data_IF_455329258950
#
_entry.id   IF_455329258950
#
_cell.length_a   1.000
_cell.length_b   1.000
_cell.length_c   1.000
_cell.angle_alpha   90.00
_cell.angle_beta   90.00
_cell.angle_gamma   90.00
#
_symmetry.space_group_name_H-M   'P 1'
#
loop_
_entity.id
_entity.type
_entity.pdbx_description
1 polymer ?
#
# COMPACT_ATOMS: atom_id res chain seq x y z
N UNK A 1 -1.51 8.21 -4.92
CA UNK A 1 -1.52 6.59 -4.75
C UNK A 1 -0.76 6.06 -3.72
N UNK A 2 -1.31 5.28 -3.12
CA UNK A 2 -0.10 4.69 -2.03
C UNK A 2 -0.72 3.02 -2.18
N UNK A 3 0.07 2.34 -2.18
CA UNK A 3 0.21 0.95 -1.87
C UNK A 3 1.32 0.38 -0.37
N UNK A 4 0.19 -0.42 0.51
CA UNK A 4 1.34 -0.71 1.84
C UNK A 4 0.61 -1.52 2.35
N UNK A 5 1.41 -2.47 2.80
CA UNK A 5 0.91 -4.13 3.88
C UNK A 5 0.98 -3.39 5.26
N UNK A 6 -0.51 -4.34 5.38
CA UNK A 6 -1.23 -3.57 6.57
C UNK A 6 -0.52 -4.81 7.26
N UNK A 7 -0.25 -5.24 8.43
CA UNK A 7 0.25 -6.41 9.71
C UNK A 7 -0.70 -7.41 10.25
N UNK A 8 -1.82 -6.33 10.84
CA UNK A 8 -2.81 -6.57 11.69
C UNK A 8 -3.64 -7.54 10.91
N UNK A 9 -4.21 -6.99 9.79
CA UNK A 9 -4.86 -8.03 9.02
C UNK A 9 -4.44 -8.65 7.57
N UNK A 10 -3.15 -8.95 7.59
CA UNK A 10 -2.16 -9.20 6.32
C UNK A 10 -2.70 -9.42 4.82
N UNK A 11 -2.64 -7.89 4.82
CA UNK A 11 -3.27 -7.56 3.07
C UNK A 11 -2.32 -6.36 3.04
N UNK A 12 -2.27 -6.50 1.61
CA UNK A 12 -1.91 -5.27 0.56
C UNK A 12 -3.10 -4.74 0.28
N UNK A 13 -3.05 -3.19 0.51
CA UNK A 13 -3.98 -1.89 0.54
C UNK A 13 -3.17 -1.33 -0.39
N UNK A 14 -3.99 -1.39 -1.56
CA UNK A 14 -3.25 -0.01 -2.56
C UNK A 14 -4.62 0.90 -2.42
N UNK A 15 -4.48 2.40 -2.42
CA UNK A 15 -5.27 3.45 -2.93
C UNK A 15 -5.03 4.06 -3.57
N UNK A 16 -5.61 4.89 -4.59
CA UNK A 16 -5.82 5.88 -5.64
C UNK A 16 -6.93 6.82 -5.52
N UNK A 17 -7.01 7.53 -6.22
CA UNK A 17 -7.81 8.60 -6.68
C UNK A 17 -8.23 8.87 -8.09
N UNK A 18 -9.60 8.64 -8.53
CA UNK A 18 -9.97 8.83 -9.60
C UNK A 18 -11.44 10.01 -10.39
N UNK A 19 -10.88 10.47 -11.27
CA UNK A 19 -12.24 11.47 -11.24
C UNK A 19 -13.40 10.39 -11.52
N UNK A 20 -14.39 10.89 -11.46
CA UNK A 20 -16.01 10.35 -11.35
C UNK A 20 -17.16 11.55 -11.65
N UNK A 21 -17.34 11.21 -13.08
CA UNK A 21 -18.24 12.07 -13.40
C UNK A 21 -19.48 11.36 -12.80
N UNK A 22 -20.52 12.87 -11.65
CA UNK A 22 -21.75 12.65 -11.27
C UNK A 22 -22.37 13.70 -12.34
N UNK A 23 -23.76 13.06 -11.96
CA UNK A 23 -24.98 13.97 -12.94
C UNK A 23 -26.22 14.43 -11.39
N UNK A 24 -26.26 15.32 -11.14
CA UNK A 24 -27.10 15.62 -10.09
C UNK A 24 -28.19 16.95 -10.56
N UNK A 25 -29.31 16.80 -10.48
CA UNK A 25 -30.40 18.20 -11.17
C UNK A 25 -30.30 18.63 -12.86
N UNK A 26 -29.90 17.38 -13.66
CA UNK A 26 -29.17 18.10 -15.07
C UNK A 26 -28.21 18.60 -15.35
N UNK A 27 -27.03 19.04 -14.06
CA UNK A 27 -25.96 19.32 -13.86
C UNK A 27 -25.03 18.31 -13.07
N UNK A 28 -24.14 18.74 -14.78
CA UNK A 28 -22.60 17.47 -14.50
C UNK A 28 -21.63 18.37 -13.63
N UNK A 29 -20.83 17.37 -13.27
CA UNK A 29 -19.82 17.36 -12.68
C UNK A 29 -18.85 16.33 -12.40
N UNK A 30 -17.05 17.06 -11.49
CA UNK A 30 -16.37 15.77 -11.70
C UNK A 30 -15.93 15.85 -10.30
N UNK A 31 -16.43 14.85 -9.57
CA UNK A 31 -15.94 14.19 -8.04
C UNK A 31 -14.34 13.71 -7.88
N UNK A 32 -13.40 13.60 -7.71
CA UNK A 32 -12.43 13.10 -7.05
C UNK A 32 -12.89 11.84 -6.18
N UNK A 33 -12.87 10.39 -6.23
CA UNK A 33 -12.82 9.74 -5.75
C UNK A 33 -12.12 8.59 -5.61
N UNK A 34 -11.68 8.31 -4.14
CA UNK A 34 -11.07 7.37 -3.45
C UNK A 34 -11.54 5.84 -3.72
N UNK A 35 -10.29 5.06 -4.48
CA UNK A 35 -10.94 3.61 -4.81
C UNK A 35 -9.62 2.86 -4.24
N UNK A 36 -9.95 1.77 -3.71
CA UNK A 36 -8.84 1.00 -2.37
C UNK A 36 -9.14 -0.81 -3.63
N UNK A 37 -7.88 -1.64 -3.52
CA UNK A 37 -7.97 -2.60 -3.26
C UNK A 37 -7.10 -3.31 -2.43
N UNK A 38 -8.35 -4.29 -1.91
CA UNK A 38 -7.24 -5.02 -0.90
C UNK A 38 -7.26 -6.51 -0.61
N UNK A 39 -5.76 -7.03 -0.88
CA UNK A 39 -5.44 -8.43 -1.52
C UNK A 39 -5.07 -9.15 0.09
N UNK A 40 -5.80 -9.90 0.51
CA UNK A 40 -5.13 -10.82 1.52
C UNK A 40 -3.56 -11.72 1.34
N UNK A 41 -2.67 -11.31 2.17
CA UNK A 41 -1.42 -12.36 1.98
C UNK A 41 -1.50 -13.63 2.85
N UNK A 42 -0.88 -14.44 2.29
CA UNK A 42 -0.21 -16.16 3.09
C UNK A 42 0.72 -15.54 4.01
N UNK A 43 1.05 -16.55 5.20
CA UNK A 43 2.21 -16.20 5.74
C UNK A 43 3.13 -16.58 5.14
N UNK A 44 3.63 -17.30 4.35
CA UNK A 44 4.54 -17.07 2.77
C UNK A 44 5.04 -15.41 2.32
N UNK A 45 3.75 -15.20 2.52
CA UNK A 45 4.02 -13.81 1.28
C UNK A 45 3.43 -13.96 0.18
N UNK A 46 2.73 -15.32 -0.15
CA UNK A 46 1.45 -15.21 -1.55
C UNK A 46 0.58 -14.50 -1.18
N UNK A 47 0.06 -14.47 -2.32
CA UNK A 47 -1.38 -13.27 -2.66
C UNK A 47 -2.28 -14.86 -2.58
N UNK A 48 -3.43 -14.82 -1.73
CA UNK A 48 -4.51 -15.51 -1.91
C UNK A 48 -4.96 -16.29 -3.16
N UNK A 49 -5.14 -17.35 -3.79
CA UNK A 49 -5.54 -17.58 -5.04
C UNK A 49 -6.75 -17.16 -5.01
N UNK A 50 -7.82 -17.23 -4.18
CA UNK A 50 -9.40 -16.20 -4.23
C UNK A 50 -8.95 -15.12 -4.80
N UNK A 51 -8.39 -14.23 -4.13
CA UNK A 51 -8.63 -12.78 -4.68
C UNK A 51 -7.36 -12.69 -5.56
N UNK A 52 -6.35 -13.46 -5.91
CA UNK A 52 -6.02 -13.11 -7.56
C UNK A 52 -6.61 -13.65 -8.42
N UNK A 53 -7.44 -14.29 -8.48
CA UNK A 53 -8.73 -14.71 -9.36
C UNK A 53 -9.37 -13.58 -9.66
N UNK A 54 -10.10 -13.12 -8.33
CA UNK A 54 -11.18 -11.89 -8.48
C UNK A 54 -10.19 -10.94 -8.61
N UNK A 55 -9.55 -10.67 -8.69
CA UNK A 55 -8.56 -9.48 -8.81
C UNK A 55 -7.80 -9.29 -9.95
N UNK A 56 -7.70 -10.60 -10.75
CA UNK A 56 -6.47 -10.76 -12.18
C UNK A 56 -6.81 -9.57 -13.65
N UNK A 57 -8.18 -9.20 -14.00
CA UNK A 57 -8.50 -8.16 -14.56
C UNK A 57 -8.19 -6.68 -14.06
N UNK A 58 -7.80 -6.69 -12.49
CA UNK A 58 -8.31 -5.03 -12.25
C UNK A 58 -6.64 -4.22 -12.59
N UNK A 59 -7.12 -3.10 -13.08
CA UNK A 59 -6.03 -2.09 -13.08
C UNK A 59 -4.65 -2.61 -12.05
N UNK A 60 -5.04 -1.96 -11.00
CA UNK A 60 -3.87 -1.90 -9.56
C UNK A 60 -3.37 -3.41 -9.40
N UNK A 61 -4.08 -4.63 -9.77
CA UNK A 61 -3.58 -5.92 -9.32
C UNK A 61 -2.12 -6.35 -9.86
N UNK A 62 -1.62 -5.80 -11.17
CA UNK A 62 0.17 -5.94 -11.48
C UNK A 62 1.09 -5.34 -10.18
N UNK A 63 0.52 -3.96 -9.63
CA UNK A 63 0.96 -3.40 -8.66
C UNK A 63 1.22 -3.91 -7.49
N UNK A 64 -0.05 -4.78 -6.77
CA UNK A 64 -0.14 -5.49 -5.72
C UNK A 64 0.82 -7.09 -6.23
N UNK A 65 0.92 -7.51 -6.94
CA UNK A 65 1.56 -8.57 -7.08
C UNK A 65 2.68 -7.74 -7.17
N UNK A 66 3.31 -7.15 -8.14
CA UNK A 66 5.01 -6.48 -7.74
C UNK A 66 5.82 -6.45 -6.51
N UNK A 67 4.23 -6.01 -5.29
CA UNK A 67 4.43 -4.91 -4.18
C UNK A 67 4.75 -6.76 -3.45
N UNK A 68 3.99 -8.15 -3.53
CA UNK A 68 4.11 -9.05 -2.82
C UNK A 68 5.25 -9.89 -3.13
N UNK A 69 5.53 -9.50 -4.55
CA UNK A 69 7.22 -10.10 -4.86
C UNK A 69 8.34 -9.82 -4.22
N UNK A 70 8.22 -8.06 -4.40
CA UNK A 70 9.27 -7.79 -3.56
C UNK A 70 9.39 -7.84 -1.77
N UNK A 71 8.51 -7.82 -1.32
CA UNK A 71 8.40 -8.40 0.12
C UNK A 71 8.82 -9.82 -0.09
N UNK A 72 8.47 -11.06 -0.82
CA UNK A 72 8.95 -12.25 -0.64
C UNK A 72 10.47 -12.34 -0.81
N UNK A 73 11.13 -11.29 -2.26
CA UNK A 73 12.19 -11.52 -2.66
C UNK A 73 13.02 -11.05 -1.36
N UNK A 74 13.05 -10.17 -0.06
CA UNK A 74 13.69 -9.77 0.97
C UNK A 74 13.31 -10.55 2.18
N UNK A 75 12.51 -11.54 1.69
CA UNK A 75 12.39 -12.35 2.85
C UNK A 75 11.62 -12.03 3.95
N UNK A 76 10.60 -11.16 3.85
CA UNK A 76 10.08 -9.66 4.66
C UNK A 76 9.15 -10.96 5.61
N UNK A 77 8.51 -11.93 4.81
CA UNK A 77 7.55 -12.33 6.02
C UNK A 77 8.39 -13.95 6.73
N UNK A 78 9.69 -14.13 6.79
CA UNK A 78 10.42 -14.76 7.34
C UNK A 78 10.96 -14.54 8.59
N UNK A 79 11.93 -13.30 8.16
CA UNK A 79 12.77 -13.01 8.56
C UNK A 79 12.34 -11.11 9.84
N UNK A 80 12.62 -11.76 11.01
CA UNK A 80 12.87 -10.56 12.24
C UNK A 80 13.33 -9.19 11.83
N UNK A 81 12.88 -8.55 10.61
CA UNK A 81 14.41 -7.75 9.84
C UNK A 81 13.51 -6.47 10.50
N UNK A 82 14.53 -5.39 11.20
CA UNK A 82 13.82 -4.72 11.69
C UNK A 82 14.33 -3.26 10.31
N UNK A 83 13.43 -2.28 10.05
CA UNK A 83 13.68 -1.18 9.19
C UNK A 83 13.36 0.13 9.45
N UNK A 84 14.09 0.72 9.46
CA UNK A 84 13.70 2.12 9.99
C UNK A 84 13.03 2.83 8.94
N UNK A 85 11.75 3.91 9.30
CA UNK A 85 11.39 4.54 8.82
C UNK A 85 12.38 5.78 8.01
N UNK A 86 11.82 5.84 6.66
CA UNK A 86 12.47 6.69 5.50
C UNK A 86 12.83 8.22 6.24
N UNK A 87 12.02 8.62 6.40
CA UNK A 87 11.46 9.92 6.72
C UNK A 87 11.82 10.24 8.38
N UNK A 88 11.61 9.31 9.55
CA UNK A 88 11.53 10.17 10.85
C UNK A 88 12.80 9.11 11.48
N UNK A 89 13.24 8.27 10.81
CA UNK A 89 14.01 6.97 11.31
C UNK A 89 14.25 6.52 12.46
N UNK A 90 12.03 6.21 12.81
CA UNK A 90 11.62 5.06 14.25
C UNK A 90 12.19 4.01 13.19
N UNK A 91 12.06 3.03 14.20
CA UNK A 91 12.10 1.57 13.96
C UNK A 91 11.22 0.84 14.73
N UNK A 92 10.15 1.57 15.29
CA UNK A 92 9.06 0.91 15.71
C UNK A 92 7.50 1.08 14.87
N UNK A 93 7.08 0.20 14.71
CA UNK A 93 5.48 0.33 13.97
C UNK A 93 5.89 1.04 12.21
N UNK A 94 7.01 0.43 11.89
CA UNK A 94 6.98 0.70 10.41
C UNK A 94 7.01 -0.50 9.86
N UNK A 95 6.04 0.02 8.63
CA UNK A 95 5.19 -0.89 7.37
C UNK A 95 6.16 -0.78 6.43
N UNK A 96 6.01 -1.66 5.50
CA UNK A 96 7.28 -1.43 4.00
C UNK A 96 5.35 -0.68 3.01
N UNK A 97 5.83 -0.16 2.67
CA UNK A 97 5.29 0.53 1.19
C UNK A 97 5.75 0.69 0.05
N UNK A 98 4.86 0.62 -1.02
CA UNK A 98 5.66 0.70 -2.70
C UNK A 98 5.59 2.01 -3.03
N UNK A 99 6.57 2.20 -3.36
CA UNK A 99 6.81 3.55 -4.56
C UNK A 99 6.23 2.99 -5.58
N UNK A 100 5.42 3.39 -6.50
CA UNK A 100 4.90 3.12 -7.97
C UNK A 100 5.64 3.86 -8.98
N UNK A 101 6.39 4.88 -8.63
CA UNK A 101 7.03 5.72 -9.44
C UNK A 101 8.05 4.86 -9.94
N UNK A 102 8.91 4.48 -8.54
CA UNK A 102 9.73 4.44 -8.61
C UNK A 102 10.50 2.65 -8.39
N UNK A 103 8.89 2.07 -8.22
CA UNK A 103 9.18 0.30 -8.25
C UNK A 103 9.72 -0.07 -7.35
N UNK A 104 10.24 0.24 -6.43
CA UNK A 104 10.75 0.44 -4.74
C UNK A 104 9.94 0.00 -3.85
N UNK A 105 10.71 -0.89 -2.52
CA UNK A 105 10.12 -0.59 -1.65
C UNK A 105 10.83 0.45 -0.54
N UNK A 106 9.75 0.95 0.09
CA UNK A 106 9.86 2.51 0.88
C UNK A 106 9.77 1.61 2.38
N UNK A 107 9.68 2.24 3.82
CA UNK A 107 9.94 1.59 5.08
C UNK A 107 8.96 3.23 5.63
N UNK A 108 7.94 3.23 6.24
CA UNK A 108 7.19 4.07 6.73
C UNK A 108 6.33 3.60 8.02
N UNK A 109 6.56 4.93 8.86
CA UNK A 109 5.49 4.76 10.10
C UNK A 109 4.43 4.11 9.40
N UNK A 110 3.75 2.76 10.67
CA UNK A 110 2.25 2.60 9.86
C UNK A 110 1.34 3.85 10.52
N UNK A 111 1.52 4.77 11.52
CA UNK A 111 0.84 5.90 12.00
C UNK A 111 1.73 7.20 10.79
N UNK A 112 1.03 7.64 9.91
CA UNK A 112 1.38 8.86 9.28
C UNK A 112 1.38 10.20 10.28
N UNK A 113 0.90 10.45 11.26
CA UNK A 113 0.65 11.60 11.96
C UNK A 113 2.21 12.02 13.05
N UNK A 114 2.57 10.89 12.90
CA UNK A 114 3.85 10.68 13.98
C UNK A 114 5.26 10.89 12.99
N UNK A 115 4.92 10.42 11.82
CA UNK A 115 5.82 11.24 10.74
C UNK A 115 6.29 12.60 10.42
N UNK A 116 4.91 13.46 10.47
CA UNK A 116 5.11 14.82 10.28
C UNK A 116 5.54 15.62 11.13
N UNK A 117 5.64 15.17 12.45
CA UNK A 117 5.91 16.11 13.87
C UNK A 117 7.55 15.97 13.69
N UNK A 118 8.53 15.12 13.30
CA UNK A 118 9.73 15.53 13.18
C UNK A 118 10.15 16.24 12.52
N UNK A 119 10.06 16.35 11.43
CA UNK A 119 10.20 16.67 9.96
C UNK A 119 10.24 18.64 10.39
N UNK A 120 9.33 19.29 11.30
CA UNK A 120 9.50 20.44 11.74
C UNK A 120 10.26 20.95 12.44
N UNK A 121 11.15 20.54 13.21
CA UNK A 121 11.79 20.82 14.26
C UNK A 121 13.79 20.55 13.76
N UNK A 122 13.88 20.64 12.50
CA UNK A 122 15.04 20.88 11.89
C UNK A 122 15.69 21.92 11.16
#
# INVERSE_FOLDING_TARGET
MTCHYNPNNKRIVCKWTEPVKFVMNKKEGVLSKVRTINVNVNKDGRLKSRDEKRHANHPMFPIVRQFSDELRRINFFEAGQEHACELCGNVHNVTPHFDIKERRLLWRCADPIRCSQLSDES
#
